data_IF_864419617552
#
_entry.id   IF_864419617552
#
_cell.length_a   1.000
_cell.length_b   1.000
_cell.length_c   1.000
_cell.angle_alpha   90.00
_cell.angle_beta   90.00
_cell.angle_gamma   90.00
#
_symmetry.space_group_name_H-M   'P 1'
#
loop_
_entity.id
_entity.type
_entity.pdbx_description
1 polymer ?
#
# COMPACT_ATOMS: atom_id res chain seq x y z
N UNK A 1 -7.65 0.20 -29.38
CA UNK A 1 -8.80 1.08 -28.87
C UNK A 1 -8.55 1.83 -28.23
N UNK A 2 -7.68 2.01 -27.06
CA UNK A 2 -7.79 2.98 -26.41
C UNK A 2 -7.55 4.26 -26.61
N UNK A 3 -6.19 4.31 -27.73
CA UNK A 3 -5.94 5.67 -28.27
C UNK A 3 -6.73 6.14 -29.51
N UNK A 4 -7.92 5.52 -29.78
CA UNK A 4 -9.09 6.46 -30.76
C UNK A 4 -10.40 7.46 -29.74
N UNK A 5 -9.96 6.77 -28.31
CA UNK A 5 -10.97 7.73 -27.52
C UNK A 5 -10.24 9.12 -27.34
N UNK A 6 -11.19 10.08 -27.55
CA UNK A 6 -10.93 11.34 -27.34
C UNK A 6 -10.77 11.82 -26.27
N UNK A 7 -10.97 11.27 -24.67
CA UNK A 7 -10.87 11.53 -23.61
C UNK A 7 -9.80 11.28 -23.27
N UNK A 8 -9.23 9.87 -23.45
CA UNK A 8 -7.85 9.49 -23.35
C UNK A 8 -6.57 11.14 -23.72
N UNK A 9 -6.68 10.67 -24.84
CA UNK A 9 -5.98 11.89 -25.17
C UNK A 9 -6.05 13.26 -24.80
N UNK A 10 -7.20 13.70 -24.40
CA UNK A 10 -7.68 15.20 -23.46
C UNK A 10 -6.88 15.04 -22.49
N UNK A 11 -6.79 13.71 -21.61
CA UNK A 11 -5.93 13.37 -20.04
C UNK A 11 -5.03 13.63 -20.45
N UNK A 12 -4.26 12.64 -21.40
CA UNK A 12 -2.68 12.63 -21.82
C UNK A 12 -2.37 13.96 -21.80
N UNK A 13 -2.86 14.94 -22.78
CA UNK A 13 -2.34 16.22 -22.76
C UNK A 13 -2.51 16.83 -21.85
N UNK A 14 -3.61 16.84 -20.94
CA UNK A 14 -3.38 17.83 -19.27
C UNK A 14 -2.70 17.22 -18.18
N UNK A 15 -2.41 16.18 -18.52
CA UNK A 15 -1.18 15.57 -17.50
C UNK A 15 0.81 16.00 -18.40
N UNK A 16 0.82 16.07 -19.66
CA UNK A 16 1.51 16.53 -20.05
C UNK A 16 1.59 17.98 -19.71
N UNK A 17 0.91 18.92 -19.75
CA UNK A 17 0.92 19.99 -19.78
C UNK A 17 1.38 20.25 -18.16
N UNK A 18 0.24 19.61 -17.49
CA UNK A 18 0.48 19.93 -15.32
C UNK A 18 1.87 19.46 -15.29
N UNK A 19 2.38 18.27 -15.93
CA UNK A 19 3.45 17.73 -15.43
C UNK A 19 5.24 18.71 -15.67
N UNK A 20 5.01 19.75 -17.35
CA UNK A 20 5.59 20.41 -17.50
C UNK A 20 5.92 21.66 -16.75
N UNK A 21 4.79 22.51 -16.17
CA UNK A 21 4.22 23.29 -15.54
C UNK A 21 4.95 22.98 -14.37
N UNK A 22 4.90 21.57 -13.75
CA UNK A 22 5.32 21.42 -12.21
C UNK A 22 6.75 21.42 -12.53
N UNK A 23 7.33 20.52 -13.52
CA UNK A 23 8.76 20.87 -13.78
C UNK A 23 9.56 22.15 -13.68
N UNK A 24 8.91 22.55 -14.26
CA UNK A 24 8.99 24.37 -14.46
C UNK A 24 9.22 25.05 -13.00
N UNK A 25 8.19 24.59 -12.14
CA UNK A 25 8.24 25.41 -10.91
C UNK A 25 8.94 24.67 -10.32
N UNK A 26 9.63 23.28 -10.34
CA UNK A 26 10.54 22.60 -9.60
C UNK A 26 12.10 23.47 -9.76
N UNK A 27 12.33 23.87 -11.03
CA UNK A 27 13.06 24.51 -11.37
C UNK A 27 13.62 25.54 -10.78
N UNK A 28 12.70 26.27 -10.50
CA UNK A 28 12.12 27.89 -9.97
C UNK A 28 12.44 27.64 -8.87
N UNK A 29 12.75 26.33 -8.02
CA UNK A 29 12.24 26.17 -6.23
C UNK A 29 11.53 26.31 -5.58
N UNK A 30 10.19 26.05 -6.71
CA UNK A 30 9.01 26.05 -5.87
C UNK A 30 8.90 24.75 -5.29
N UNK A 31 8.36 24.58 -3.88
CA UNK A 31 8.30 23.60 -2.96
C UNK A 31 7.39 22.28 -3.83
N UNK A 32 6.87 22.40 -4.87
CA UNK A 32 6.21 21.62 -5.34
C UNK A 32 6.52 20.61 -6.42
N UNK A 33 7.24 19.74 -5.55
CA UNK A 33 8.16 18.86 -6.04
C UNK A 33 7.11 17.40 -6.13
N UNK A 34 5.98 17.40 -4.92
CA UNK A 34 4.83 16.35 -4.70
C UNK A 34 4.04 15.98 -5.63
N UNK A 35 3.59 17.33 -6.14
CA UNK A 35 2.84 17.36 -7.31
C UNK A 35 3.09 15.72 -8.86
N UNK A 36 4.61 16.90 -9.00
CA UNK A 36 5.45 16.05 -10.04
C UNK A 36 5.53 14.12 -10.07
N UNK A 37 5.04 13.67 -8.59
CA UNK A 37 5.79 12.59 -8.21
C UNK A 37 3.90 12.18 -8.43
N UNK A 38 2.74 12.68 -8.07
CA UNK A 38 1.80 12.40 -8.80
C UNK A 38 1.32 12.11 -10.13
N UNK A 39 1.67 13.03 -10.97
CA UNK A 39 1.32 13.19 -12.46
C UNK A 39 2.40 11.77 -12.94
N UNK A 40 3.73 11.82 -12.38
CA UNK A 40 4.71 10.88 -12.72
C UNK A 40 3.67 9.32 -12.62
N UNK A 41 3.13 9.20 -11.29
CA UNK A 41 2.24 7.64 -11.21
C UNK A 41 1.61 7.85 -11.79
N UNK A 42 0.60 8.57 -12.06
CA UNK A 42 -1.10 8.66 -13.09
C UNK A 42 -0.19 8.10 -14.43
N UNK A 43 0.64 8.71 -15.01
CA UNK A 43 1.17 8.63 -16.06
C UNK A 43 1.63 6.60 -16.11
N UNK A 44 2.77 6.23 -15.28
CA UNK A 44 2.74 4.95 -15.43
C UNK A 44 2.05 3.68 -14.72
N UNK A 45 0.90 4.51 -14.44
CA UNK A 45 -0.10 3.29 -13.87
C UNK A 45 -1.51 3.68 -15.23
N UNK A 46 -1.95 4.95 -15.73
CA UNK A 46 -3.12 4.74 -16.66
C UNK A 46 -2.86 4.99 -17.77
N UNK A 47 -1.83 5.48 -18.69
CA UNK A 47 -1.06 5.80 -19.76
C UNK A 47 -0.09 4.77 -20.53
N UNK A 48 0.63 4.06 -19.72
CA UNK A 48 1.74 3.33 -19.80
C UNK A 48 0.82 1.83 -19.88
N UNK A 49 0.54 1.25 -19.44
CA UNK A 49 -0.19 -0.13 -19.70
C UNK A 49 -0.80 -0.46 -20.82
N UNK A 50 -1.63 0.17 -21.45
CA UNK A 50 -2.62 -0.04 -22.41
C UNK A 50 -1.61 -0.11 -23.85
N UNK A 51 -0.70 0.63 -23.93
CA UNK A 51 0.40 0.74 -24.79
C UNK A 51 1.13 -0.80 -24.36
N UNK A 52 1.91 -1.14 -23.24
CA UNK A 52 2.40 -2.33 -22.86
C UNK A 52 1.72 -3.46 -23.33
N UNK A 53 0.15 -3.48 -23.01
CA UNK A 53 -0.99 -5.01 -23.05
C UNK A 53 -1.81 -4.76 -23.68
N UNK A 54 -1.96 -4.06 -25.16
CA UNK A 54 -3.00 -4.14 -25.61
C UNK A 54 -4.24 -4.93 -25.97
N UNK A 55 -4.10 -6.11 -25.61
CA UNK A 55 -5.08 -7.24 -25.77
C UNK A 55 -5.83 -7.45 -24.37
N UNK A 56 -5.17 -6.88 -23.45
CA UNK A 56 -5.93 -6.81 -21.86
C UNK A 56 -7.15 -5.93 -22.12
N UNK A 57 -7.10 -5.02 -23.37
CA UNK A 57 -8.19 -3.88 -23.27
C UNK A 57 -9.35 -4.21 -24.27
N UNK A 58 -9.35 -5.00 -24.83
CA UNK A 58 -9.96 -5.65 -26.26
C UNK A 58 -11.32 -6.58 -25.50
N UNK A 59 -11.89 -6.15 -24.49
CA UNK A 59 -13.01 -6.89 -24.24
C UNK A 59 -14.01 -5.87 -23.88
N UNK A 60 -13.02 -4.81 -23.42
CA UNK A 60 -13.87 -3.79 -22.73
C UNK A 60 -14.20 -2.45 -23.76
N UNK A 61 -15.57 -2.12 -23.28
CA UNK A 61 -16.53 -1.08 -24.14
C UNK A 61 -15.40 0.16 -24.01
N UNK A 62 -15.54 1.08 -25.34
CA UNK A 62 -15.31 2.02 -25.59
C UNK A 62 -16.15 3.46 -24.75
N UNK A 63 -17.16 2.99 -24.01
CA UNK A 63 -17.95 4.21 -23.56
C UNK A 63 -17.13 3.80 -21.89
N UNK A 64 -16.72 2.55 -21.61
CA UNK A 64 -16.59 2.66 -19.90
C UNK A 64 -15.10 3.35 -19.96
N UNK A 65 -14.37 2.70 -21.18
CA UNK A 65 -12.59 3.65 -21.40
C UNK A 65 -12.96 5.05 -20.76
N UNK A 66 -13.83 6.02 -21.62
CA UNK A 66 -14.39 7.32 -22.08
C UNK A 66 -14.59 7.38 -20.89
N UNK A 67 -15.55 7.10 -20.03
CA UNK A 67 -15.79 7.47 -18.71
C UNK A 67 -14.60 7.34 -17.58
N UNK A 68 -14.34 6.04 -17.72
CA UNK A 68 -12.96 6.17 -16.96
C UNK A 68 -11.30 7.20 -17.21
N UNK A 69 -11.35 7.28 -17.90
CA UNK A 69 -10.20 8.38 -18.53
C UNK A 69 -11.05 9.92 -18.30
N UNK A 70 -12.12 10.20 -18.12
CA UNK A 70 -12.92 11.73 -18.09
C UNK A 70 -12.99 11.52 -16.58
N UNK A 71 -13.02 10.63 -15.58
CA UNK A 71 -13.07 10.35 -14.10
C UNK A 71 -11.31 10.77 -13.65
N UNK A 72 -10.28 10.53 -14.42
CA UNK A 72 -8.97 10.83 -14.55
C UNK A 72 -8.44 11.99 -14.91
N UNK A 73 -8.83 12.45 -15.87
CA UNK A 73 -9.28 14.04 -16.20
C UNK A 73 -9.80 14.90 -15.23
N UNK A 74 -11.33 14.73 -14.63
CA UNK A 74 -11.21 15.28 -13.34
C UNK A 74 -10.57 15.52 -12.32
N UNK A 75 -9.74 14.09 -12.04
CA UNK A 75 -9.01 14.16 -10.83
C UNK A 75 -7.81 15.37 -11.35
N UNK A 76 -7.09 15.45 -12.23
CA UNK A 76 -6.10 15.72 -12.93
C UNK A 76 -6.60 17.50 -12.13
N UNK A 77 -7.56 17.45 -12.95
CA UNK A 77 -8.26 19.13 -12.36
C UNK A 77 -8.20 19.50 -11.45
N UNK A 78 -9.40 18.58 -10.96
CA UNK A 78 -9.46 19.03 -9.23
C UNK A 78 -8.00 19.18 -8.38
N UNK A 79 -7.30 18.06 -8.65
CA UNK A 79 -5.52 18.23 -7.80
C UNK A 79 -5.38 19.12 -8.22
N UNK A 80 -4.92 19.64 -9.30
CA UNK A 80 -4.12 20.80 -9.97
C UNK A 80 -5.29 22.39 -9.13
N UNK A 81 -6.60 22.46 -8.83
CA UNK A 81 -6.55 23.63 -8.39
C UNK A 81 -6.67 23.06 -6.73
N UNK A 82 -6.87 22.30 -6.06
CA UNK A 82 -6.92 21.73 -4.64
C UNK A 82 -5.69 21.54 -3.89
N UNK A 83 -4.69 21.25 -4.50
CA UNK A 83 -3.40 20.94 -4.40
C UNK A 83 -2.41 22.04 -3.61
N UNK A 84 -2.55 23.08 -4.45
CA UNK A 84 -2.07 24.48 -3.81
C UNK A 84 -2.69 25.38 -2.75
N UNK A 85 -4.15 25.00 -2.87
CA UNK A 85 -4.72 24.65 -1.21
C UNK A 85 -4.34 24.16 0.00
N UNK A 86 -4.30 22.97 -0.61
CA UNK A 86 -3.92 22.18 0.67
C UNK A 86 -2.81 22.25 1.30
N UNK A 87 -1.13 22.64 0.14
CA UNK A 87 0.04 22.46 0.83
C UNK A 87 -0.01 23.82 1.07
N UNK A 88 -0.36 25.23 1.07
CA UNK A 88 -0.68 26.32 1.86
C UNK A 88 -1.26 26.26 3.32
N UNK A 89 -2.40 25.58 3.28
CA UNK A 89 -2.61 24.94 4.46
C UNK A 89 -1.90 23.93 5.32
N UNK A 90 -1.53 23.04 5.27
CA UNK A 90 -0.64 22.05 5.42
C UNK A 90 0.72 23.18 6.06
N UNK A 91 1.27 23.86 5.20
CA UNK A 91 2.36 24.45 5.36
C UNK A 91 2.03 25.66 5.57
N UNK A 92 1.31 26.54 5.82
CA UNK A 92 0.23 27.65 6.87
C UNK A 92 0.45 27.11 8.37
N UNK A 93 0.69 25.80 8.87
CA UNK A 93 0.87 25.78 10.32
C UNK A 93 2.20 26.41 10.15
N UNK A 94 2.46 27.29 11.19
CA UNK A 94 3.58 27.21 11.64
C UNK A 94 3.95 25.74 12.16
N UNK A 95 5.05 25.16 12.32
CA UNK A 95 5.39 23.71 12.81
C UNK A 95 5.24 24.70 14.41
N UNK A 96 4.28 24.15 14.90
CA UNK A 96 4.08 24.21 16.44
C UNK A 96 5.33 23.26 16.71
N UNK A 97 6.64 24.02 17.60
CA UNK A 97 8.04 23.62 17.88
C UNK A 97 7.40 22.00 18.75
N UNK A 98 6.89 21.06 18.47
CA UNK A 98 7.02 19.70 18.64
C UNK A 98 7.71 18.67 17.77
N UNK A 99 8.35 19.59 16.47
CA UNK A 99 9.28 18.56 15.75
C UNK A 99 10.72 19.94 16.04
N UNK A 100 10.50 20.83 17.06
CA UNK A 100 11.89 21.31 17.45
C UNK A 100 12.61 20.54 18.55
N UNK A 101 11.80 19.11 18.74
CA UNK A 101 12.52 18.65 19.33
C UNK A 101 14.01 17.61 19.00
N UNK A 102 14.75 18.20 19.70
CA UNK A 102 16.48 17.34 19.71
C UNK A 102 16.62 16.08 19.87
N UNK A 103 15.60 15.45 18.82
CA UNK A 103 15.52 13.87 19.11
C UNK A 103 17.30 13.19 18.54
N UNK A 104 17.70 12.51 19.01
CA UNK A 104 18.82 12.02 18.72
C UNK A 104 18.23 10.92 17.99
N UNK A 105 18.57 10.56 16.76
CA UNK A 105 18.38 9.04 15.75
C UNK A 105 18.21 7.73 16.97
N UNK A 106 18.96 7.82 18.08
CA UNK A 106 19.44 6.98 18.99
C UNK A 106 17.49 6.60 19.81
N UNK A 107 17.13 8.08 20.47
CA UNK A 107 16.22 8.40 21.04
C UNK A 107 14.72 7.52 20.04
N UNK A 108 14.54 8.08 18.86
CA UNK A 108 13.38 7.27 18.00
C UNK A 108 13.81 5.96 17.73
N UNK A 109 15.46 5.54 17.70
CA UNK A 109 15.16 4.02 17.85
C UNK A 109 14.57 3.42 19.18
N UNK A 110 14.82 3.76 20.40
CA UNK A 110 14.69 3.07 21.41
C UNK A 110 12.93 3.33 21.17
N UNK A 111 12.62 4.61 20.52
CA UNK A 111 10.69 4.84 20.99
C UNK A 111 10.23 3.68 20.04
N UNK A 112 10.54 4.06 18.93
CA UNK A 112 10.49 2.77 17.98
C UNK A 112 10.62 1.15 18.31
N UNK A 113 11.40 0.60 18.81
CA UNK A 113 11.82 -0.60 19.50
C UNK A 113 11.14 -1.05 20.10
N UNK A 114 10.65 -0.14 21.07
CA UNK A 114 9.86 -0.13 22.39
C UNK A 114 8.29 -0.38 22.09
N UNK A 115 7.66 0.62 20.69
CA UNK A 115 6.78 0.79 20.49
C UNK A 115 6.40 -0.75 19.52
N UNK A 116 7.52 -1.19 18.81
CA UNK A 116 7.47 -2.51 17.79
C UNK A 116 7.67 -3.74 18.68
N UNK A 117 8.34 -3.42 19.98
CA UNK A 117 7.88 -4.84 20.84
C UNK A 117 6.49 -5.09 21.95
N UNK A 118 6.39 -3.78 21.97
CA UNK A 118 5.17 -4.01 22.60
C UNK A 118 4.10 -4.30 21.68
N UNK A 119 3.86 -3.87 20.66
CA UNK A 119 3.37 -4.78 19.61
C UNK A 119 3.02 -5.67 19.25
N UNK A 120 4.72 -6.51 19.20
CA UNK A 120 4.80 -7.11 18.78
C UNK A 120 4.08 -8.46 19.55
N UNK A 121 4.09 -7.98 20.91
CA UNK A 121 3.77 -8.76 22.20
C UNK A 121 2.42 -9.04 22.46
N UNK A 122 1.50 -7.53 21.66
CA UNK A 122 0.31 -8.11 21.85
C UNK A 122 -0.48 -9.00 20.74
N UNK A 123 0.53 -8.91 19.10
CA UNK A 123 0.71 -9.75 18.02
C UNK A 123 0.73 -11.40 18.79
N UNK A 124 1.35 -11.76 19.23
CA UNK A 124 1.68 -13.12 20.05
C UNK A 124 0.72 -13.66 20.92
N UNK A 125 0.40 -12.45 22.15
CA UNK A 125 -0.51 -12.39 23.09
C UNK A 125 -2.14 -12.91 22.40
N UNK A 126 -2.35 -12.62 20.85
CA UNK A 126 -3.76 -12.73 19.83
C UNK A 126 -3.30 -14.19 18.85
N UNK A 127 -2.38 -14.21 18.82
CA UNK A 127 -1.90 -15.62 18.75
C UNK A 127 -1.95 -17.08 19.45
N UNK A 128 -2.26 -16.51 20.69
CA UNK A 128 -2.13 -17.70 21.95
C UNK A 128 -0.73 -17.88 22.32
N UNK A 129 -0.17 -17.16 22.34
CA UNK A 129 1.61 -17.23 22.53
C UNK A 129 2.06 -17.91 21.61
N UNK A 130 1.88 -18.41 20.45
CA UNK A 130 2.88 -19.26 18.91
C UNK A 130 3.79 -17.91 19.01
N UNK A 131 4.75 -17.91 19.39
CA UNK A 131 6.34 -17.16 18.39
C UNK A 131 6.34 -17.70 17.16
N UNK A 132 6.91 -18.58 16.98
CA UNK A 132 6.98 -18.97 15.40
C UNK A 132 5.80 -18.75 14.81
N UNK A 133 4.43 -19.04 15.49
CA UNK A 133 3.31 -18.43 13.66
C UNK A 133 3.31 -17.21 13.95
N UNK A 134 3.65 -16.17 14.98
CA UNK A 134 3.62 -14.68 14.71
C UNK A 134 4.49 -14.47 13.93
N UNK A 135 5.87 -14.94 14.18
CA UNK A 135 6.65 -14.40 13.05
C UNK A 135 6.91 -15.20 11.73
N UNK A 136 6.16 -16.27 11.33
CA UNK A 136 6.04 -17.22 10.49
C UNK A 136 4.82 -17.69 10.23
N UNK A 137 3.75 -16.96 9.70
CA UNK A 137 2.65 -17.27 9.56
C UNK A 137 2.28 -18.07 8.23
N UNK A 138 2.60 -19.53 8.43
CA UNK A 138 3.03 -20.51 7.11
C UNK A 138 1.17 -20.58 6.36
N UNK A 139 0.10 -20.19 7.38
CA UNK A 139 -1.01 -20.69 6.52
C UNK A 139 -1.16 -19.12 5.60
N UNK A 140 -0.42 -18.49 5.12
CA UNK A 140 -1.08 -17.11 4.61
C UNK A 140 -1.73 -16.27 4.74
N UNK A 141 -2.52 -15.77 3.60
CA UNK A 141 -3.69 -15.28 3.88
C UNK A 141 -4.73 -15.59 4.58
N UNK A 142 -5.27 -16.70 4.44
CA UNK A 142 -6.59 -17.74 5.32
C UNK A 142 -6.10 -18.08 6.51
N UNK A 143 -4.94 -17.91 6.64
CA UNK A 143 -4.44 -18.37 8.04
C UNK A 143 -4.15 -16.95 9.50
N UNK A 144 -4.48 -17.31 10.67
CA UNK A 144 -4.25 -16.58 11.66
C UNK A 144 -3.09 -15.75 11.91
N UNK A 145 -2.72 -14.47 11.60
CA UNK A 145 -1.61 -13.69 11.51
C UNK A 145 -1.93 -13.23 12.73
N UNK A 146 -0.56 -11.93 13.33
CA UNK A 146 -0.75 -11.25 15.11
C UNK A 146 -1.86 -9.79 14.63
N UNK A 147 -2.03 -9.82 12.98
CA UNK A 147 -2.84 -8.18 12.57
C UNK A 147 -3.62 -9.03 11.81
N UNK A 148 -4.43 -9.92 11.92
CA UNK A 148 -5.56 -10.34 10.85
C UNK A 148 -6.31 -10.23 11.20
N UNK A 149 -7.39 -9.88 10.37
CA UNK A 149 -8.63 -9.48 11.09
C UNK A 149 -9.87 -10.88 10.16
N UNK A 150 -10.73 -11.29 10.56
CA UNK A 150 -12.08 -12.08 10.36
C UNK A 150 -12.34 -10.77 9.42
N UNK A 151 -12.82 -11.15 8.45
CA UNK A 151 -14.04 -10.92 7.20
C UNK A 151 -15.48 -9.91 7.89
N UNK A 152 -15.86 -10.18 8.92
CA UNK A 152 -17.02 -10.17 9.71
C UNK A 152 -16.73 -9.62 11.04
N UNK A 153 -15.20 -9.05 11.43
CA UNK A 153 -15.56 -8.39 12.89
C UNK A 153 -16.06 -7.26 12.66
N UNK A 154 -17.29 -6.73 13.00
CA UNK A 154 -18.05 -5.48 13.39
C UNK A 154 -17.75 -5.02 14.57
N UNK A 155 -16.84 -4.32 14.89
CA UNK A 155 -16.76 -3.78 16.28
C UNK A 155 -15.56 -2.53 16.46
N UNK A 156 -15.43 -1.78 17.95
CA UNK A 156 -13.72 -1.24 18.01
C UNK A 156 -12.61 -2.11 18.22
N UNK A 157 -12.61 -3.25 18.60
CA UNK A 157 -11.70 -4.85 18.31
C UNK A 157 -10.94 -4.25 16.71
N UNK A 158 -12.56 -4.45 15.67
CA UNK A 158 -11.79 -4.40 13.98
C UNK A 158 -11.27 -3.39 13.78
N UNK A 159 -11.00 -2.04 14.57
CA UNK A 159 -10.37 -1.11 14.10
C UNK A 159 -9.31 -0.46 14.81
N UNK A 160 -9.14 -1.08 16.14
CA UNK A 160 -8.08 -1.63 16.98
C UNK A 160 -6.77 -2.39 15.82
N UNK A 161 -7.19 -3.57 16.02
CA UNK A 161 -6.04 -4.41 15.27
C UNK A 161 -6.30 -4.07 13.94
N UNK A 162 -6.45 -3.46 12.85
CA UNK A 162 -6.17 -2.36 11.88
C UNK A 162 -5.31 -1.52 11.87
N UNK A 163 -5.52 -0.89 12.89
CA UNK A 163 -4.55 0.42 13.25
C UNK A 163 -3.55 -0.16 13.96
N UNK A 164 -3.46 -0.86 14.62
CA UNK A 164 -2.34 -1.86 14.96
C UNK A 164 -1.50 -2.70 13.90
N UNK A 165 -2.27 -3.13 12.84
CA UNK A 165 -1.33 -3.71 12.30
C UNK A 165 -0.72 -2.65 11.22
N UNK A 166 -1.07 -1.22 11.15
CA UNK A 166 -0.89 -0.73 9.98
C UNK A 166 0.05 0.44 11.14
N UNK A 167 0.07 0.25 12.19
CA UNK A 167 1.39 1.09 12.59
C UNK A 167 2.28 0.06 13.36
N UNK A 168 2.33 -0.90 13.26
CA UNK A 168 3.37 -2.55 13.30
C UNK A 168 3.74 -2.03 12.12
N UNK A 169 3.42 -1.88 10.90
CA UNK A 169 3.83 -1.93 9.24
C UNK A 169 5.01 -0.47 9.64
N UNK A 170 4.12 1.03 10.11
CA UNK A 170 5.19 1.75 9.78
C UNK A 170 6.16 1.87 10.88
N UNK A 171 6.25 1.28 11.64
CA UNK A 171 6.78 1.25 12.50
C UNK A 171 8.26 0.39 12.20
N UNK A 172 8.08 -0.89 11.68
CA UNK A 172 9.20 -1.74 10.97
C UNK A 172 9.43 -1.01 9.79
N UNK A 173 8.56 -0.56 8.60
CA UNK A 173 8.85 0.57 7.96
C UNK A 173 10.64 1.83 8.58
N UNK A 174 10.29 2.47 9.64
CA UNK A 174 11.14 3.56 10.49
C UNK A 174 12.17 2.75 11.13
N UNK A 175 12.27 1.48 11.33
CA UNK A 175 13.70 0.34 11.99
C UNK A 175 14.25 0.09 10.76
N UNK A 176 13.98 0.10 9.36
CA UNK A 176 14.77 0.25 8.41
C UNK A 176 14.95 1.61 7.62
N UNK A 177 14.39 2.68 7.89
CA UNK A 177 15.33 3.87 7.50
C UNK A 177 16.34 3.95 8.68
N UNK A 178 15.84 3.53 10.13
CA UNK A 178 16.44 4.43 10.88
C UNK A 178 17.95 3.29 10.92
N UNK A 179 18.03 1.90 10.28
CA UNK A 179 19.81 1.55 10.20
C UNK A 179 20.61 2.89 9.64
N UNK A 180 20.12 3.84 9.02
CA UNK A 180 21.13 4.35 8.27
C UNK A 180 21.57 5.70 9.12
N UNK A 181 20.48 5.55 10.10
CA UNK A 181 21.21 7.06 10.28
C UNK A 181 21.54 6.96 12.19
N UNK A 182 21.48 5.48 12.18
CA UNK A 182 22.46 5.69 13.17
C UNK A 182 23.74 5.69 13.19
N UNK A 183 24.61 6.15 15.08
CA UNK A 183 25.89 6.76 14.83
C UNK A 183 26.52 5.21 15.05
N UNK A 184 26.48 4.63 16.46
CA UNK A 184 27.23 3.60 16.67
C UNK A 184 26.86 2.31 15.74
N UNK A 185 27.53 1.28 16.21
CA UNK A 185 27.70 0.06 15.17
C UNK A 185 26.64 -0.99 15.79
N UNK A 186 26.61 -1.02 16.79
CA UNK A 186 25.48 -1.63 17.95
C UNK A 186 24.15 -1.35 17.52
N UNK A 187 23.70 0.26 17.66
CA UNK A 187 22.50 0.30 17.40
C UNK A 187 21.67 0.50 15.59
N UNK A 188 22.82 0.48 14.90
CA UNK A 188 23.04 -0.38 12.98
C UNK A 188 22.24 -1.56 13.35
N UNK A 189 23.31 -2.18 14.01
CA UNK A 189 23.00 -3.52 13.97
C UNK A 189 21.73 -4.30 14.98
N UNK A 190 21.18 -3.70 15.78
CA UNK A 190 19.88 -3.58 16.47
C UNK A 190 18.94 -3.45 15.82
N UNK A 191 19.01 -2.06 14.71
CA UNK A 191 18.03 -1.77 13.57
C UNK A 191 17.79 -2.75 12.73
N UNK A 192 18.16 -3.18 12.40
CA UNK A 192 19.31 -3.85 11.34
C UNK A 192 18.27 -5.66 11.77
N UNK A 193 18.21 -5.70 12.90
CA UNK A 193 18.43 -6.94 13.18
C UNK A 193 16.42 -7.12 13.94
N UNK A 194 16.02 -6.21 14.24
CA UNK A 194 14.77 -6.18 14.48
C UNK A 194 13.75 -5.94 12.98
N UNK A 195 14.47 -5.36 12.28
CA UNK A 195 14.12 -5.39 10.90
C UNK A 195 14.14 -6.52 9.95
N UNK A 196 14.84 -7.27 10.25
CA UNK A 196 15.35 -8.28 9.40
C UNK A 196 14.45 -9.46 10.02
N UNK A 197 14.32 -9.53 11.39
CA UNK A 197 13.45 -10.44 12.17
C UNK A 197 11.49 -10.32 11.52
N UNK A 198 11.79 -9.15 11.41
CA UNK A 198 10.20 -9.04 11.08
C UNK A 198 9.74 -9.72 9.42
N UNK A 199 10.73 -9.30 8.81
CA UNK A 199 10.48 -9.19 7.33
C UNK A 199 10.01 -10.83 6.91
N UNK A 200 10.17 -11.70 7.45
CA UNK A 200 9.47 -13.34 7.28
C UNK A 200 7.86 -12.82 7.60
N UNK A 201 7.35 -12.02 8.62
CA UNK A 201 6.25 -12.15 8.86
C UNK A 201 5.54 -11.38 7.35
N UNK A 202 5.72 -10.31 7.19
CA UNK A 202 5.29 -9.68 6.03
C UNK A 202 5.40 -10.67 4.68
N UNK A 203 6.67 -11.55 4.85
CA UNK A 203 6.69 -12.18 3.20
C UNK A 203 5.14 -13.01 3.25
N UNK A 204 5.47 -13.75 4.32
CA UNK A 204 4.35 -14.93 4.46
C UNK A 204 2.96 -14.83 4.53
N UNK A 205 2.76 -13.38 5.43
CA UNK A 205 1.31 -13.21 5.47
C UNK A 205 0.34 -13.11 3.78
N UNK A 206 1.14 -13.49 3.04
CA UNK A 206 0.11 -13.34 1.47
C UNK A 206 0.14 -12.24 1.35
N UNK A 207 0.72 -10.97 1.49
CA UNK A 207 -0.05 -9.61 0.90
C UNK A 207 1.45 -8.77 0.75
N UNK A 208 1.48 -8.87 -0.94
CA UNK A 208 2.65 -8.49 -1.33
C UNK A 208 2.70 -6.59 -0.74
N UNK A 209 1.57 -6.09 -0.43
CA UNK A 209 1.66 -4.46 -0.27
C UNK A 209 1.65 -4.35 1.00
N UNK A 210 1.35 -5.70 1.94
CA UNK A 210 2.12 -4.96 3.32
C UNK A 210 3.82 -5.13 3.04
N UNK A 211 4.17 -6.08 2.66
CA UNK A 211 5.79 -6.83 2.55
C UNK A 211 6.51 -4.86 2.12
N UNK A 212 6.05 -4.99 0.40
CA UNK A 212 6.50 -3.49 0.02
C UNK A 212 6.29 -2.34 1.08
N UNK A 213 5.41 -2.09 1.51
CA UNK A 213 5.45 -0.56 2.55
C UNK A 213 6.08 -0.88 3.89
N UNK A 214 7.15 -2.03 4.36
CA UNK A 214 7.67 -2.50 5.00
C UNK A 214 9.17 -2.38 4.51
N UNK A 215 9.98 -2.81 3.17
CA UNK A 215 11.00 -2.59 2.69
C UNK A 215 11.38 -1.65 1.87
N UNK A 216 10.06 -1.19 0.79
CA UNK A 216 10.14 -0.14 0.41
C UNK A 216 11.22 1.55 0.64
N UNK A 217 10.37 1.68 1.99
CA UNK A 217 11.31 2.61 2.96
C UNK A 217 12.53 2.85 2.95
N UNK A 218 12.97 1.32 3.11
CA UNK A 218 14.41 0.85 3.62
C UNK A 218 15.61 0.91 1.74
N UNK A 219 14.64 0.68 0.84
CA UNK A 219 15.03 1.05 -0.41
C UNK A 219 14.98 2.39 -0.88
N UNK A 220 14.69 2.80 -0.67
CA UNK A 220 14.44 4.43 -0.66
C UNK A 220 15.73 5.17 0.04
N UNK A 221 15.52 4.92 1.39
CA UNK A 221 16.90 5.48 2.15
C UNK A 221 17.97 4.91 1.57
N UNK A 222 18.33 3.80 1.02
CA UNK A 222 19.38 3.37 0.83
C UNK A 222 20.04 3.96 -0.61
N UNK A 223 19.39 4.04 -1.03
CA UNK A 223 19.30 4.50 -2.83
C UNK A 223 19.88 6.28 -2.36
N UNK A 224 19.24 6.68 -1.76
CA UNK A 224 19.57 8.33 -1.32
C UNK A 224 20.59 8.87 -0.74
N UNK A 225 20.57 7.92 0.40
CA UNK A 225 21.59 7.64 1.81
C UNK A 225 22.68 6.96 1.95
N UNK A 226 23.00 5.94 0.83
CA UNK A 226 23.84 4.92 1.00
C UNK A 226 25.45 5.57 0.98
N UNK A 227 26.80 5.24 1.07
CA UNK A 227 28.09 5.98 0.66
C UNK A 227 28.82 5.38 -0.48
N UNK A 228 27.46 4.21 -1.23
CA UNK A 228 28.27 4.10 -2.37
C UNK A 228 28.15 4.76 -3.98
N UNK A 229 29.12 4.20 -4.94
CA UNK A 229 28.36 5.39 -6.23
C UNK A 229 27.63 5.03 -6.85
N UNK A 230 26.83 5.75 -7.70
CA UNK A 230 25.35 5.50 -8.19
C UNK A 230 25.33 4.25 -8.83
N UNK A 231 26.13 3.70 -9.47
CA UNK A 231 26.52 2.74 -10.31
C UNK A 231 25.83 1.16 -9.44
N UNK A 232 26.70 1.05 -8.29
CA UNK A 232 26.70 0.54 -7.15
C UNK A 232 25.35 -0.31 -6.65
N UNK A 233 24.83 1.03 -6.25
CA UNK A 233 23.44 1.36 -5.99
C UNK A 233 22.34 0.66 -6.82
N UNK A 234 22.16 1.54 -8.19
CA UNK A 234 21.43 0.58 -9.56
C UNK A 234 21.37 -0.83 -9.37
N UNK A 235 22.94 -1.55 -9.40
CA UNK A 235 23.34 -2.78 -9.09
C UNK A 235 22.77 -3.70 -8.29
N UNK A 236 22.56 -2.93 -7.15
CA UNK A 236 22.02 -3.37 -5.75
C UNK A 236 20.62 -3.70 -5.89
N UNK A 237 20.13 -2.41 -6.47
CA UNK A 237 18.27 -2.25 -6.72
C UNK A 237 17.90 -3.18 -7.65
N UNK A 238 18.51 -3.11 -8.60
CA UNK A 238 18.46 -4.18 -9.79
C UNK A 238 18.70 -5.77 -9.51
N UNK A 239 19.39 -5.89 -8.61
CA UNK A 239 19.35 -7.31 -7.90
C UNK A 239 18.09 -7.21 -6.63
N UNK A 240 17.83 -6.50 -5.88
CA UNK A 240 16.91 -6.38 -4.97
C UNK A 240 15.53 -6.85 -6.06
N UNK A 241 15.36 -5.71 -7.00
CA UNK A 241 14.18 -6.02 -7.63
C UNK A 241 13.78 -6.97 -7.95
N UNK A 242 14.96 -7.65 -8.48
CA UNK A 242 14.44 -9.40 -9.09
C UNK A 242 14.33 -10.05 -8.16
N UNK A 243 14.83 -10.11 -6.73
CA UNK A 243 14.83 -10.63 -5.63
C UNK A 243 13.06 -10.55 -5.00
N UNK A 244 12.60 -9.80 -5.20
CA UNK A 244 11.37 -9.23 -4.76
C UNK A 244 10.24 -9.73 -5.81
N UNK A 245 10.89 -9.81 -7.36
CA UNK A 245 9.46 -9.96 -8.26
C UNK A 245 10.17 -11.56 -8.50
N UNK A 246 10.97 -12.36 -8.10
CA UNK A 246 10.84 -14.12 -7.77
C UNK A 246 10.48 -14.17 -6.28
N UNK A 247 10.21 -13.55 -5.28
CA UNK A 247 9.78 -14.08 -3.92
C UNK A 247 8.44 -13.41 -4.36
N UNK A 248 8.12 -13.04 -4.85
CA UNK A 248 6.50 -12.44 -5.15
C UNK A 248 5.71 -13.52 -6.01
N UNK A 249 6.68 -14.31 -7.16
CA UNK A 249 6.21 -15.18 -7.47
C UNK A 249 6.07 -16.04 -6.73
N UNK A 250 6.65 -16.36 -5.78
CA UNK A 250 6.93 -17.81 -4.90
C UNK A 250 5.05 -16.96 -4.29
N UNK A 251 5.37 -16.07 -3.53
CA UNK A 251 4.03 -15.83 -2.33
C UNK A 251 2.72 -16.02 -3.30
N UNK A 252 2.89 -15.51 -4.48
CA UNK A 252 1.10 -15.88 -5.46
C UNK A 252 1.14 -17.28 -5.76
N UNK A 253 2.12 -18.04 -5.75
CA UNK A 253 2.06 -19.73 -6.00
C UNK A 253 1.54 -20.49 -4.66
N UNK A 254 1.63 -20.01 -3.41
CA UNK A 254 1.54 -20.23 -2.42
C UNK A 254 -0.07 -20.01 -1.70
N UNK A 255 -0.43 -18.37 -1.87
CA UNK A 255 -1.72 -17.97 -1.83
C UNK A 255 -2.40 -18.81 -2.49
N UNK A 256 -2.63 -19.24 -3.84
CA UNK A 256 -3.92 -19.95 -4.77
C UNK A 256 -3.45 -21.18 -4.29
N UNK A 257 -2.54 -21.93 -3.55
CA UNK A 257 -2.85 -22.94 -3.78
C UNK A 257 -3.08 -23.52 -1.82
N UNK A 258 -3.80 -22.60 -1.11
CA UNK A 258 -4.16 -22.75 0.49
C UNK A 258 -2.98 -22.67 1.35
N UNK A 259 -2.33 -22.44 0.99
CA UNK A 259 -0.81 -22.21 2.38
C UNK A 259 0.70 -22.53 2.35
N UNK A 260 1.39 -22.18 3.02
CA UNK A 260 2.66 -22.63 3.05
C UNK A 260 3.26 -23.75 3.30
N UNK A 261 2.50 -24.27 4.23
CA UNK A 261 2.14 -25.75 4.67
C UNK A 261 2.26 -27.04 3.79
N UNK A 262 0.53 -26.48 3.09
CA UNK A 262 0.01 -27.84 2.63
C UNK A 262 1.83 -27.73 0.39
N UNK A 263 2.18 -27.09 0.35
CA UNK A 263 3.24 -26.54 -0.65
C UNK A 263 4.97 -27.35 -0.04
N UNK A 264 5.10 -26.55 1.12
CA UNK A 264 6.34 -27.35 2.03
C UNK A 264 6.10 -28.74 1.99
N UNK A 265 4.90 -29.34 2.44
CA UNK A 265 4.68 -31.12 2.19
C UNK A 265 4.20 -31.54 1.21
N UNK A 266 4.10 -30.62 0.03
CA UNK A 266 4.41 -31.36 -1.40
C UNK A 266 5.86 -31.92 -1.67
N UNK A 267 6.00 -33.08 -2.58
CA UNK A 267 7.52 -33.84 -3.08
C UNK A 267 8.08 -33.02 -4.34
N UNK A 268 7.12 -32.36 -5.09
CA UNK A 268 7.71 -31.38 -5.56
C UNK A 268 6.97 -29.88 -5.93
N UNK A 269 7.71 -29.07 -4.80
CA UNK A 269 7.64 -27.51 -4.27
C UNK A 269 7.03 -27.17 -6.06
N UNK A 270 8.20 -27.06 -6.97
CA UNK A 270 9.09 -26.24 -8.26
C UNK A 270 7.77 -26.79 -9.64
N UNK A 271 7.38 -27.54 -8.93
CA UNK A 271 6.01 -28.19 -10.44
C UNK A 271 5.10 -27.05 -10.19
N UNK A 272 4.57 -26.68 -9.60
CA UNK A 272 3.18 -25.87 -8.79
C UNK A 272 3.40 -24.06 -9.04
N UNK A 273 5.47 -24.23 -9.41
CA UNK A 273 5.60 -22.66 -10.00
C UNK A 273 5.33 -23.18 -11.41
N UNK A 274 3.77 -22.55 -12.04
CA UNK A 274 3.24 -22.30 -13.36
C UNK A 274 4.17 -20.81 -13.46
N UNK A 275 5.07 -21.53 -14.75
CA UNK A 275 5.50 -20.04 -15.18
C UNK A 275 4.93 -18.82 -15.82
N UNK A 276 3.30 -19.06 -15.89
CA UNK A 276 2.28 -18.37 -16.26
C UNK A 276 1.89 -17.73 -14.93
N UNK A 277 2.35 -17.51 -13.83
CA UNK A 277 1.56 -16.91 -12.88
C UNK A 277 1.53 -15.58 -12.83
N UNK A 278 0.91 -15.26 -14.26
CA UNK A 278 1.27 -13.38 -13.95
C UNK A 278 0.13 -13.00 -12.72
N UNK A 279 0.19 -11.50 -12.30
CA UNK A 279 -0.24 -11.45 -11.22
C UNK A 279 -1.70 -11.16 -11.65
N UNK A 280 -2.73 -12.12 -11.33
CA UNK A 280 -4.05 -11.93 -11.53
C UNK A 280 -4.75 -10.62 -10.81
N UNK A 281 -4.20 -9.69 -11.38
CA UNK A 281 -4.65 -8.49 -10.34
C UNK A 281 -5.35 -7.45 -12.06
N UNK A 282 -6.38 -6.98 -11.97
CA UNK A 282 -6.83 -6.17 -12.99
C UNK A 282 -5.98 -4.98 -12.79
N UNK A 283 -5.76 -4.32 -13.88
CA UNK A 283 -4.92 -3.14 -14.60
C UNK A 283 -5.54 -1.87 -13.41
N UNK A 284 -5.28 -0.81 -13.40
CA UNK A 284 -5.66 0.04 -13.03
C UNK A 284 -6.88 0.95 -13.61
N UNK A 285 -6.82 0.94 -14.89
CA UNK A 285 -7.77 1.52 -15.45
C UNK A 285 -9.18 0.60 -15.97
N UNK A 286 -8.64 -0.85 -16.13
CA UNK A 286 -9.42 -1.84 -16.20
C UNK A 286 -10.36 -1.58 -14.99
N UNK A 287 -9.39 -1.64 -12.91
CA UNK A 287 -10.10 -1.78 -12.26
C UNK A 287 -11.27 -0.34 -12.46
N UNK A 288 -11.34 0.40 -12.20
CA UNK A 288 -11.77 1.59 -12.87
C UNK A 288 -12.97 1.53 -13.41
N UNK A 289 -12.71 0.98 -14.95
CA UNK A 289 -14.24 0.40 -15.70
C UNK A 289 -15.08 -0.44 -14.99
N UNK A 290 -14.58 -1.61 -14.82
CA UNK A 290 -15.12 -2.49 -13.41
C UNK A 290 -15.84 -1.87 -12.33
N UNK A 291 -15.38 -0.96 -11.75
CA UNK A 291 -15.90 -0.21 -10.31
C UNK A 291 -16.86 0.72 -10.95
N UNK A 292 -16.94 0.96 -12.18
CA UNK A 292 -18.54 2.01 -13.29
C UNK A 292 -19.18 1.06 -13.38
N UNK A 293 -18.78 -0.24 -14.13
CA UNK A 293 -19.71 -1.32 -13.89
C UNK A 293 -20.79 -1.99 -13.25
N UNK A 294 -19.82 -1.74 -11.80
CA UNK A 294 -20.42 -1.84 -10.33
C UNK A 294 -21.04 -1.00 -10.06
N UNK A 295 -21.33 0.41 -10.43
CA UNK A 295 -21.91 1.43 -9.96
C UNK A 295 -23.21 1.27 -10.64
N UNK A 296 -22.80 1.82 -11.95
CA UNK A 296 -24.21 1.67 -12.67
C UNK A 296 -25.26 0.22 -12.16
N UNK A 297 -24.86 -0.84 -12.47
CA UNK A 297 -25.46 -2.02 -12.32
C UNK A 297 -26.36 -1.88 -10.79
N UNK A 298 -26.19 -0.61 -9.75
CA UNK A 298 -26.79 -0.89 -9.12
C UNK A 298 -26.70 -1.45 -7.50
N UNK A 299 -25.63 -2.47 -7.92
CA UNK A 299 -25.07 -3.48 -6.86
C UNK A 299 -24.18 -3.33 -5.54
N UNK A 300 -24.29 -1.95 -5.75
CA UNK A 300 -23.43 -1.29 -4.59
C UNK A 300 -23.66 0.29 -5.01
N UNK A 301 -24.18 0.64 -3.59
CA UNK A 301 -24.01 2.89 -3.89
C UNK A 301 -22.45 3.22 -3.40
N UNK A 302 -22.28 4.37 -3.77
CA UNK A 302 -20.83 4.78 -3.82
C UNK A 302 -20.96 5.36 -2.62
N UNK A 303 -19.85 5.02 -1.67
CA UNK A 303 -19.76 5.56 -0.33
C UNK A 303 -18.75 6.61 -0.15
N UNK A 304 -19.52 8.26 -0.32
CA UNK A 304 -19.11 8.83 -0.79
C UNK A 304 -18.40 9.45 0.66
N UNK A 305 -17.56 8.84 1.18
CA UNK A 305 -16.50 9.52 2.66
C UNK A 305 -17.45 8.99 3.84
N UNK A 306 -18.19 8.46 3.71
CA UNK A 306 -19.77 8.15 4.86
C UNK A 306 -19.30 6.66 5.28
N UNK A 307 -18.58 5.83 4.70
CA UNK A 307 -17.65 4.81 5.52
C UNK A 307 -16.92 4.75 6.54
N UNK A 308 -15.53 6.35 6.02
CA UNK A 308 -14.87 6.49 6.52
C UNK A 308 -15.04 7.34 7.80
N UNK A 309 -15.93 7.97 7.74
CA UNK A 309 -17.01 8.29 9.12
C UNK A 309 -17.53 7.48 9.88
N UNK A 310 -18.02 6.57 9.64
CA UNK A 310 -18.75 5.87 10.52
C UNK A 310 -17.31 4.56 11.00
N UNK A 311 -16.18 4.63 10.35
CA UNK A 311 -15.01 4.25 10.82
C UNK A 311 -14.51 4.61 12.08
N UNK A 312 -14.20 5.96 11.64
CA UNK A 312 -13.72 7.33 12.36
C UNK A 312 -14.62 6.91 13.65
N UNK A 313 -16.01 7.49 13.58
CA UNK A 313 -16.90 7.33 15.06
C UNK A 313 -17.02 6.26 15.27
N UNK A 314 -16.50 5.01 14.79
CA UNK A 314 -16.64 3.73 15.22
C UNK A 314 -16.38 3.84 16.78
N UNK A 315 -15.24 4.65 17.25
CA UNK A 315 -14.91 4.36 18.67
C UNK A 315 -16.24 4.67 20.05
N UNK A 316 -16.94 5.15 19.21
CA UNK A 316 -18.56 5.58 20.23
C UNK A 316 -18.82 4.52 20.45
N UNK A 317 -19.39 3.99 21.69
CA UNK A 317 -20.12 2.74 21.78
C UNK A 317 -21.56 2.75 21.60
N UNK A 318 -22.12 2.17 20.90
CA UNK A 318 -23.95 1.92 20.31
C UNK A 318 -24.56 2.37 21.35
N UNK A 319 -24.17 2.29 22.87
CA UNK A 319 -24.88 2.35 24.23
C UNK A 319 -25.22 3.67 23.93
N UNK A 320 -24.10 4.61 23.85
CA UNK A 320 -24.40 6.23 23.55
C UNK A 320 -25.09 7.02 22.14
N UNK A 321 -24.83 5.93 21.73
CA UNK A 321 -26.03 6.22 19.90
C UNK A 321 -26.10 4.75 19.65
N UNK A 322 -27.76 5.12 19.66
CA UNK A 322 -28.49 3.67 19.32
C UNK A 322 -28.51 3.37 17.69
N UNK A 323 -28.78 4.63 17.16
CA UNK A 323 -28.78 5.18 15.80
C UNK A 323 -27.64 5.10 14.88
N UNK A 324 -26.58 4.73 15.10
CA UNK A 324 -25.49 4.73 14.50
C UNK A 324 -25.13 4.18 13.40
N UNK A 325 -24.54 4.57 12.05
CA UNK A 325 -24.93 4.09 11.09
C UNK A 325 -23.81 2.31 11.65
N UNK A 326 -24.26 1.55 10.77
CA UNK A 326 -23.44 0.19 10.67
C UNK A 326 -22.90 0.14 9.65
N UNK A 327 -21.78 -0.44 9.91
CA UNK A 327 -19.99 -0.62 8.78
C UNK A 327 -19.90 -1.51 7.88
N UNK A 328 -20.60 -1.07 7.09
CA UNK A 328 -20.26 -2.14 5.62
C UNK A 328 -21.54 -3.56 5.86
N UNK A 329 -22.49 -3.28 5.86
CA UNK A 329 -23.38 -4.71 6.04
C UNK A 329 -23.92 -4.40 4.32
N UNK A 330 -23.69 -3.83 3.48
CA UNK A 330 -23.84 -4.13 2.06
C UNK A 330 -23.55 -5.04 1.24
N UNK A 331 -22.15 -5.67 1.84
CA UNK A 331 -21.50 -6.71 1.03
C UNK A 331 -22.46 -8.40 1.69
N UNK A 332 -23.15 -8.04 2.80
CA UNK A 332 -23.33 -9.40 3.00
C UNK A 332 -24.78 -9.98 2.98
N UNK A 333 -25.77 -8.53 2.99
CA UNK A 333 -27.27 -8.95 2.69
C UNK A 333 -27.21 -9.62 1.11
N UNK A 334 -26.44 -9.53 -0.07
CA UNK A 334 -26.58 -10.22 -0.95
C UNK A 334 -26.31 -11.86 -1.40
N UNK A 335 -25.66 -12.16 -0.01
CA UNK A 335 -25.71 -13.80 0.02
C UNK A 335 -26.68 -14.62 0.95
N UNK A 336 -27.70 -13.65 1.06
CA UNK A 336 -28.82 -14.46 1.85
C UNK A 336 -29.98 -14.48 0.55
N UNK A 337 -30.00 -13.78 -0.64
CA UNK A 337 -31.09 -14.20 -1.52
C UNK A 337 -31.05 -15.00 -2.59
N UNK A 338 -29.92 -16.05 -2.77
CA UNK A 338 -30.05 -16.80 -4.05
C UNK A 338 -30.10 -18.59 -3.35
#
# INVERSE_FOLDING_TARGET
>A
MVGQELTFWLAAVVLVILTVESGIKLLNRDSFGITIAVYVTLFAWYFVDPFLNPESYDYLPSSLLAESYGQILLFLVGFRLFAPVATRWILRRPSSGIFDTRLTPEQILTAAGTLWFVLFLIGVYRMGGDVIGALFPLDGRGGPTMWGRGAVETGASGFLISSGGYVFNAVTAFLGVLVFFQRSTARRLLAGAVFAITLPYFFMAGARSHFLAAVVPFIITYLFFSRHPLMIRLAILAVAFVCLNEGFKFVVAFRDSGGYRDVLASENPYEMMSEDARPSGLNMIQELCFVDVYLQSGSTSPAYGGRYLNELLNFIPRVIWPSKPMIGIDYARTVSSV
#
